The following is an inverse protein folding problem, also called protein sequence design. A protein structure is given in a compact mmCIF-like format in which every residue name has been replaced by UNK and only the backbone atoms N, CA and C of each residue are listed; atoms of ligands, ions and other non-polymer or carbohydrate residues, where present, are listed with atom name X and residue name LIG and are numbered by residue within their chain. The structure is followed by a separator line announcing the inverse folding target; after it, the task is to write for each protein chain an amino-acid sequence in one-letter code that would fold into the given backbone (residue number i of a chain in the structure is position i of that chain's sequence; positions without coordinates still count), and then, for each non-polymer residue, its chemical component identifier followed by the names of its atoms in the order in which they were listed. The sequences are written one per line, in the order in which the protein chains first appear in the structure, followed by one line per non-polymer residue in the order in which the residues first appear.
data_IF_540124861906
#
_entry.id   IF_540124861906
#
_cell.length_a   1.000
_cell.length_b   1.000
_cell.length_c   1.000
_cell.angle_alpha   90.00
_cell.angle_beta   90.00
_cell.angle_gamma   90.00
#
_symmetry.space_group_name_H-M   'P 1'
#
loop_
_entity.id
_entity.type
_entity.pdbx_description
1 polymer ?
#
# COMPACT_ATOMS: atom_id res chain seq x y z
N UNK A 1 -15.99 4.22 -19.90
CA UNK A 1 -15.80 4.80 -19.28
C UNK A 1 -14.62 4.31 -18.56
N UNK A 2 -13.48 5.36 -17.98
CA UNK A 2 -12.24 4.71 -17.37
C UNK A 2 -12.76 5.04 -15.85
N UNK A 3 -12.71 3.67 -15.16
CA UNK A 3 -13.06 4.13 -14.26
C UNK A 3 -11.52 4.68 -12.89
N UNK A 4 -11.68 5.99 -13.14
CA UNK A 4 -11.43 6.89 -12.05
C UNK A 4 -10.93 5.79 -10.55
N UNK A 5 -9.68 5.08 -10.14
CA UNK A 5 -9.42 4.49 -9.05
C UNK A 5 -9.27 5.53 -8.37
N UNK A 6 -10.11 5.15 -6.98
CA UNK A 6 -9.30 6.19 -5.92
C UNK A 6 -8.80 5.26 -5.00
N UNK A 7 -6.78 5.31 -5.26
CA UNK A 7 -6.21 5.06 -5.02
C UNK A 7 -5.85 5.68 -3.44
N UNK A 8 -5.74 5.67 -2.36
CA UNK A 8 -5.50 6.32 -1.38
C UNK A 8 -3.37 5.67 -1.25
N UNK A 9 -2.95 4.80 -1.38
CA UNK A 9 -1.93 4.40 -1.34
C UNK A 9 -1.63 4.04 -3.16
N UNK A 10 -0.39 4.68 -2.88
CA UNK A 10 0.61 4.02 -4.48
C UNK A 10 1.53 3.12 -4.18
N UNK A 11 1.74 1.93 -4.04
CA UNK A 11 3.16 1.34 -4.17
C UNK A 11 4.17 1.50 -4.68
N UNK A 12 5.36 2.20 -4.38
CA UNK A 12 6.39 1.95 -5.43
C UNK A 12 7.44 1.63 -5.86
N UNK A 13 8.02 0.88 -6.95
CA UNK A 13 8.49 -0.01 -6.83
C UNK A 13 9.86 0.56 -7.49
N UNK A 14 11.01 -0.19 -7.77
CA UNK A 14 12.23 -0.13 -8.06
C UNK A 14 12.20 -0.93 -9.79
N UNK A 15 13.07 -0.68 -10.53
CA UNK A 15 13.18 -1.40 -12.16
C UNK A 15 12.91 -2.91 -12.01
N UNK A 16 13.80 -3.47 -10.82
CA UNK A 16 13.55 -4.91 -10.41
C UNK A 16 12.35 -5.28 -9.51
N UNK A 17 11.35 -4.53 -9.54
CA UNK A 17 10.07 -4.67 -8.65
C UNK A 17 10.21 -4.99 -7.17
N UNK A 18 11.60 -4.48 -6.64
CA UNK A 18 11.57 -4.79 -5.24
C UNK A 18 10.54 -2.75 -4.64
N UNK A 19 9.52 -3.34 -3.54
CA UNK A 19 9.16 -2.71 -2.91
C UNK A 19 10.33 -1.24 -2.55
N UNK A 20 10.16 -0.04 -2.85
CA UNK A 20 10.60 0.74 -2.12
C UNK A 20 10.06 1.67 -1.26
N UNK A 21 8.87 1.86 -1.33
CA UNK A 21 7.91 2.48 -0.31
C UNK A 21 6.43 2.45 -1.20
N UNK A 22 5.91 4.08 -0.48
CA UNK A 22 4.20 4.11 -1.23
C UNK A 22 3.92 5.55 -1.30
N UNK A 23 3.27 6.12 -2.23
CA UNK A 23 2.76 7.23 -2.44
C UNK A 23 1.15 7.64 -1.27
N UNK A 24 1.36 8.50 -0.39
CA UNK A 24 -0.10 8.99 0.07
C UNK A 24 -0.71 9.99 -0.99
N UNK A 25 -1.46 9.48 -1.79
CA UNK A 25 -2.41 10.22 -2.44
C UNK A 25 -2.62 11.72 -2.44
N UNK A 26 -3.35 11.67 -1.08
CA UNK A 26 -4.07 12.92 0.25
C UNK A 26 -2.90 14.00 0.50
N UNK A 27 -1.94 13.39 1.37
CA UNK A 27 -0.90 13.98 1.61
C UNK A 27 0.01 14.62 0.39
N UNK A 28 0.33 14.00 -0.77
CA UNK A 28 1.12 14.82 -2.63
C UNK A 28 -0.02 15.96 -2.46
N UNK A 29 -1.48 15.11 -2.86
CA UNK A 29 -2.66 16.62 -2.91
C UNK A 29 -2.35 17.66 -2.22
N UNK A 30 -2.60 17.80 -1.17
CA UNK A 30 -1.88 18.86 -0.03
C UNK A 30 -0.72 19.64 -0.64
N UNK A 31 0.22 18.67 -0.64
CA UNK A 31 1.53 19.57 -0.82
C UNK A 31 1.22 20.73 -2.28
N UNK A 32 0.79 19.71 -3.71
CA UNK A 32 0.42 20.36 -5.09
C UNK A 32 -0.28 21.41 -4.69
N UNK A 33 -1.32 21.40 -3.87
CA UNK A 33 -1.89 22.95 -3.24
C UNK A 33 -1.60 23.46 -2.66
N UNK A 34 -0.85 23.46 -2.00
CA UNK A 34 0.36 24.48 -1.20
C UNK A 34 1.22 24.92 -2.43
N UNK A 35 0.99 24.41 -3.46
CA UNK A 35 2.61 25.40 -4.44
C UNK A 35 4.17 24.44 -3.76
N UNK A 36 3.73 23.72 -3.10
CA UNK A 36 5.14 23.06 -2.57
C UNK A 36 5.13 21.29 -3.46
N UNK A 37 5.17 21.09 -4.73
CA UNK A 37 5.66 20.29 -5.49
C UNK A 37 5.11 20.66 -6.81
N UNK A 38 6.17 19.72 -7.70
CA UNK A 38 6.28 20.24 -8.96
C UNK A 38 5.94 18.98 -9.84
N UNK A 39 5.55 18.84 -11.40
CA UNK A 39 4.98 18.23 -11.94
C UNK A 39 6.23 17.34 -12.67
N UNK A 40 7.55 17.95 -12.56
CA UNK A 40 8.51 17.40 -12.88
C UNK A 40 9.75 16.65 -11.23
N UNK A 41 9.12 17.18 -10.69
CA UNK A 41 9.51 16.21 -9.58
C UNK A 41 9.51 14.71 -9.65
N UNK A 42 10.93 14.21 -9.20
CA UNK A 42 10.84 12.53 -9.17
C UNK A 42 9.94 12.17 -8.19
N UNK A 43 8.87 11.18 -8.58
CA UNK A 43 7.98 10.44 -7.18
C UNK A 43 8.59 9.74 -5.97
N UNK A 44 9.77 9.26 -6.36
CA UNK A 44 10.76 9.02 -5.41
C UNK A 44 10.85 10.28 -4.38
N UNK A 45 11.12 11.68 -4.19
CA UNK A 45 10.80 12.66 -3.10
C UNK A 45 9.60 12.67 -2.17
N UNK A 46 8.63 11.86 -2.66
CA UNK A 46 7.05 12.01 -1.97
C UNK A 46 6.90 10.94 -1.37
N UNK A 47 7.47 9.60 -1.55
CA UNK A 47 7.48 8.72 -1.31
C UNK A 47 7.94 8.01 0.14
N UNK A 48 6.95 7.68 1.23
CA UNK A 48 7.17 7.24 2.28
C UNK A 48 8.25 5.65 2.11
N UNK A 49 9.28 5.89 2.39
CA UNK A 49 9.64 4.81 1.95
C UNK A 49 9.68 3.79 3.50
N UNK A 50 9.68 2.48 2.97
CA UNK A 50 9.48 1.39 3.81
C UNK A 50 10.75 1.13 4.78
N UNK A 51 10.85 1.28 6.47
CA UNK A 51 11.81 1.02 6.88
C UNK A 51 12.27 -0.41 6.96
N UNK A 52 13.56 -0.46 6.40
CA UNK A 52 13.90 -2.43 6.49
C UNK A 52 15.01 -2.54 7.77
N UNK A 53 14.35 -2.36 8.84
CA UNK A 53 15.57 -2.28 9.80
C UNK A 53 15.30 -3.98 10.41
N UNK A 54 16.29 -4.23 11.74
CA UNK A 54 16.50 -5.39 12.16
C UNK A 54 15.19 -5.52 12.92
N UNK A 55 14.54 -4.38 13.89
CA UNK A 55 13.70 -3.81 14.38
C UNK A 55 12.26 -3.59 13.63
N UNK A 56 11.96 -3.89 12.54
CA UNK A 56 11.25 -3.50 11.60
C UNK A 56 10.90 -4.60 10.46
N UNK A 57 10.85 -6.06 10.60
CA UNK A 57 10.90 -7.34 9.58
C UNK A 57 9.73 -6.61 8.53
N UNK A 58 10.13 -7.06 7.23
CA UNK A 58 8.99 -6.94 6.77
C UNK A 58 7.81 -8.31 6.68
N UNK A 59 6.80 -7.61 6.72
CA UNK A 59 5.62 -8.83 6.59
C UNK A 59 5.10 -9.39 5.52
N UNK A 60 5.48 -10.60 4.80
CA UNK A 60 4.66 -11.18 3.96
C UNK A 60 3.22 -11.30 3.62
N UNK A 61 2.49 -10.35 3.03
CA UNK A 61 0.86 -10.71 2.90
C UNK A 61 0.88 -11.07 1.27
N UNK A 62 0.14 -12.10 1.29
CA UNK A 62 -0.05 -12.94 0.23
C UNK A 62 -1.72 -13.61 -0.51
N UNK A 63 -2.47 -13.98 -0.91
CA UNK A 63 -3.96 -13.75 -1.41
C UNK A 63 -4.03 -15.05 -0.44
N UNK A 64 -2.78 -15.72 0.51
CA UNK A 64 -3.52 -17.46 0.58
C UNK A 64 -3.33 -17.10 2.45
N UNK A 65 -2.65 -15.41 2.78
CA UNK A 65 -2.23 -15.17 3.76
C UNK A 65 -4.27 -15.19 4.42
N UNK A 66 -4.18 -16.07 5.59
CA UNK A 66 -5.60 -15.95 6.86
C UNK A 66 -5.73 -14.83 6.82
N UNK A 67 -7.27 -14.60 7.02
CA UNK A 67 -8.30 -13.60 7.29
C UNK A 67 -7.83 -13.10 8.49
N UNK A 68 -7.87 -13.72 9.69
CA UNK A 68 -7.60 -13.55 10.96
C UNK A 68 -5.69 -12.95 11.12
N UNK A 69 -4.94 -13.52 10.31
CA UNK A 69 -3.28 -12.81 10.40
C UNK A 69 -3.33 -11.72 9.63
N UNK A 70 -4.12 -11.96 8.54
CA UNK A 70 -4.21 -10.13 7.85
C UNK A 70 -5.17 -9.03 8.77
N UNK A 71 -6.11 -8.90 9.20
CA UNK A 71 -6.46 -8.66 10.47
C UNK A 71 -5.69 -7.80 11.24
N UNK A 72 -4.70 -9.09 12.30
CA UNK A 72 -3.87 -8.93 13.10
C UNK A 72 -3.03 -7.33 12.79
N UNK A 73 -2.68 -8.02 11.46
CA UNK A 73 -0.99 -6.79 10.52
C UNK A 73 -2.16 -5.43 10.76
N UNK A 74 -3.63 -5.74 9.85
CA UNK A 74 -3.90 -3.78 10.06
C UNK A 74 -4.97 -3.47 10.88
N UNK A 75 -4.33 -4.22 11.87
CA UNK A 75 -4.88 -3.55 13.23
C UNK A 75 -3.71 -2.74 13.50
N UNK A 76 -2.51 -2.85 13.31
CA UNK A 76 -1.08 -1.80 13.38
C UNK A 76 -0.80 -1.53 12.15
N UNK A 77 -1.36 -1.48 10.66
CA UNK A 77 -0.44 -0.90 9.58
C UNK A 77 -1.81 -0.48 9.18
N UNK A 78 -2.10 0.56 8.13
CA UNK A 78 -2.98 1.49 7.87
C UNK A 78 -3.62 0.57 6.54
N UNK A 79 -2.75 -0.47 5.78
CA UNK A 79 -2.70 -0.70 4.53
C UNK A 79 -1.73 -2.45 4.54
N UNK A 80 -2.02 -3.29 4.28
CA UNK A 80 -1.41 -4.42 3.23
C UNK A 80 -1.46 -4.18 1.65
N UNK A 81 0.46 -4.68 1.44
CA UNK A 81 0.30 -4.80 0.12
C UNK A 81 0.56 -6.08 0.02
N UNK A 82 -0.67 -6.40 -0.86
CA UNK A 82 -0.21 -8.09 -1.22
C UNK A 82 0.77 -8.54 -2.34
N UNK A 83 1.19 -9.36 -2.13
CA UNK A 83 2.63 -9.81 -2.89
C UNK A 83 2.50 -11.10 -3.37
N UNK A 84 3.46 -11.95 -4.26
CA UNK A 84 3.26 -12.90 -4.30
C UNK A 84 4.60 -13.55 -2.94
N UNK A 85 5.12 -14.95 -3.28
CA UNK A 85 5.49 -15.32 -1.92
C UNK A 85 6.77 -14.69 -2.34
N UNK A 86 7.67 -14.48 -3.49
CA UNK A 86 8.49 -13.91 -3.49
C UNK A 86 9.00 -12.65 -3.41
N UNK A 87 7.73 -11.89 -3.16
CA UNK A 87 7.35 -10.85 -3.05
C UNK A 87 7.73 -9.87 -4.39
N UNK A 88 7.93 -10.27 -5.47
CA UNK A 88 8.50 -9.56 -6.94
C UNK A 88 7.69 -9.07 -7.87
N UNK A 89 6.20 -9.65 -7.63
CA UNK A 89 5.13 -8.92 -8.18
C UNK A 89 4.20 -8.59 -6.58
N UNK A 90 3.87 -6.98 -6.65
CA UNK A 90 2.41 -6.37 -6.37
C UNK A 90 1.38 -6.93 -7.11
N UNK A 91 0.43 -7.25 -6.14
CA UNK A 91 -0.86 -8.46 -6.49
C UNK A 91 -2.33 -7.30 -6.33
N UNK A 92 -1.86 -6.80 -5.00
CA UNK A 92 -3.11 -5.38 -4.89
C UNK A 92 -2.35 -5.00 -3.61
N UNK A 93 -3.43 -3.69 -2.78
CA UNK A 93 -3.81 -3.03 -1.52
C UNK A 93 -4.55 -3.97 -0.71
N UNK A 94 -4.61 -4.21 0.26
CA UNK A 94 -5.30 -4.42 1.37
C UNK A 94 -6.04 -3.19 2.38
N UNK A 95 -7.14 -2.93 2.71
CA UNK A 95 -6.68 -1.59 3.49
C UNK A 95 -8.35 -2.29 4.94
N UNK A 96 -7.99 -1.90 6.03
CA UNK A 96 -8.96 -2.46 7.27
C UNK A 96 -10.37 -2.49 6.16
N UNK A 97 -10.81 -1.54 5.42
CA UNK A 97 -12.26 -1.09 5.11
C UNK A 97 -13.04 -2.35 3.70
N UNK A 98 -11.51 -2.67 3.50
CA UNK A 98 -11.50 -3.81 2.15
C UNK A 98 -11.93 -5.36 2.90
N UNK A 99 -11.14 -5.18 4.15
CA UNK A 99 -11.57 -6.71 5.39
C UNK A 99 -13.14 -6.73 5.86
N UNK A 100 -13.55 -5.19 6.30
CA UNK A 100 -14.94 -5.48 6.70
C UNK A 100 -16.05 -5.76 5.71
N UNK A 101 -15.66 -4.95 4.60
CA UNK A 101 -16.82 -4.93 3.12
C UNK A 101 -16.51 -6.58 3.11
N UNK A 102 -15.07 -7.53 2.73
CA UNK A 102 -15.08 -8.35 2.69
C UNK A 102 -15.78 -9.76 4.00
N UNK A 103 -15.91 -9.21 4.71
CA UNK A 103 -16.68 -10.30 5.88
C UNK A 103 -18.22 -10.38 5.95
N UNK A 104 -18.75 -8.71 5.65
CA UNK A 104 -20.06 -8.51 5.69
C UNK A 104 -21.00 -8.93 4.70
N UNK A 105 -20.09 -8.79 3.65
CA UNK A 105 -20.44 -9.41 1.89
C UNK A 105 -20.77 -11.33 2.53
N UNK A 106 -19.68 -11.86 2.96
CA UNK A 106 -19.85 -12.96 3.35
C UNK A 106 -21.04 -13.61 4.39
N UNK A 107 -21.17 -13.13 5.26
CA UNK A 107 -22.55 -13.68 5.85
C UNK A 107 -21.40 -14.46 7.47
N UNK A 108 -20.89 -13.99 8.29
CA UNK A 108 -20.74 -14.60 9.13
C UNK A 108 -21.05 -13.74 10.05
#
# INVERSE_FOLDING_TARGET
MAYERDFSHIPVLDRNRKLLGYIDVAALKTKWEAGNSNPDDKVSQYMTKFKRTIGTPYTIITPSTPLAELEGFLQLNLFAIVTDWDRKFVLGVATPQDLEKFVSRRGF
#
